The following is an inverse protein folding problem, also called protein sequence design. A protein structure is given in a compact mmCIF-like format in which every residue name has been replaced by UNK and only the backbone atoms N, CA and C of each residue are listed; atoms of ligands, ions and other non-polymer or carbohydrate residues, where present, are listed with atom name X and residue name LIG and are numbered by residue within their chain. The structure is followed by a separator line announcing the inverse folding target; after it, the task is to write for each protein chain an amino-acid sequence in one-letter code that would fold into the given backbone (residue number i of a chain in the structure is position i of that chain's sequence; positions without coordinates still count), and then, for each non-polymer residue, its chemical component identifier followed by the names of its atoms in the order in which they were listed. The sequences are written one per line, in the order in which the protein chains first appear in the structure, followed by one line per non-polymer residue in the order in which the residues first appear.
data_IF_939654660878
#
_entry.id   IF_939654660878
#
_cell.length_a   1.000
_cell.length_b   1.000
_cell.length_c   1.000
_cell.angle_alpha   90.00
_cell.angle_beta   90.00
_cell.angle_gamma   90.00
#
_symmetry.space_group_name_H-M   'P 1'
#
loop_
_entity.id
_entity.type
_entity.pdbx_description
1 polymer ?
#
# COMPACT_ATOMS: atom_id res chain seq x y z
N UNK A 1 -1.48 8.68 23.13
CA UNK A 1 -0.78 6.79 23.06
C UNK A 1 0.12 7.41 21.44
N UNK A 2 0.95 7.43 21.51
CA UNK A 2 1.38 6.66 20.04
C UNK A 2 1.16 6.21 19.21
N UNK A 3 0.49 6.67 18.50
CA UNK A 3 -0.07 5.84 17.33
C UNK A 3 0.72 5.61 16.02
N UNK A 4 1.59 4.48 16.83
CA UNK A 4 2.74 4.09 15.76
C UNK A 4 2.44 2.99 14.75
N UNK A 5 1.89 3.96 13.77
CA UNK A 5 1.47 2.77 12.83
C UNK A 5 2.84 2.39 11.98
N UNK A 6 3.78 1.48 12.26
CA UNK A 6 5.32 1.24 11.52
C UNK A 6 4.93 1.75 10.07
N UNK A 7 6.07 2.23 9.53
CA UNK A 7 6.26 2.49 8.46
C UNK A 7 7.51 1.53 8.01
N UNK A 8 7.15 1.22 6.41
CA UNK A 8 8.43 0.66 5.91
C UNK A 8 8.97 1.18 4.58
N UNK A 9 10.24 1.30 4.21
CA UNK A 9 11.03 1.94 3.39
C UNK A 9 11.04 0.38 2.12
N UNK A 10 10.07 1.24 0.85
CA UNK A 10 10.50 0.36 -0.38
C UNK A 10 10.94 1.08 -1.51
N UNK A 11 11.68 0.29 -2.28
CA UNK A 11 12.24 0.46 -3.28
C UNK A 11 12.09 -0.13 -4.80
N UNK A 12 11.30 0.45 -5.82
CA UNK A 12 10.90 -0.68 -6.65
C UNK A 12 11.90 0.15 -7.96
N UNK A 13 11.77 -0.33 -9.21
CA UNK A 13 12.37 0.17 -10.19
C UNK A 13 11.52 0.18 -11.26
N UNK A 14 11.16 1.31 -12.18
CA UNK A 14 10.08 1.29 -13.29
C UNK A 14 10.36 1.91 -14.37
N UNK A 15 10.48 1.73 -15.56
CA UNK A 15 10.96 2.55 -16.91
C UNK A 15 12.31 2.19 -16.82
N UNK A 16 13.47 1.69 -15.89
CA UNK A 16 14.75 2.08 -15.74
C UNK A 16 15.27 3.09 -14.84
N UNK A 17 14.37 3.41 -14.11
CA UNK A 17 14.45 4.64 -13.00
C UNK A 17 13.95 3.73 -11.53
N UNK A 18 14.95 4.00 -10.31
CA UNK A 18 14.74 3.64 -8.94
C UNK A 18 13.93 4.34 -8.50
N UNK A 19 13.16 3.77 -7.76
CA UNK A 19 12.06 4.95 -6.87
C UNK A 19 12.01 4.45 -5.92
N UNK A 20 12.36 5.26 -4.96
CA UNK A 20 12.02 4.73 -3.65
C UNK A 20 10.92 5.97 -2.78
N UNK A 21 10.21 4.87 -1.92
CA UNK A 21 9.01 5.56 -0.84
C UNK A 21 9.29 4.89 0.33
N UNK A 22 8.24 5.28 1.75
CA UNK A 22 7.79 5.30 3.15
C UNK A 22 6.40 4.54 2.89
N UNK A 23 5.85 3.76 2.73
CA UNK A 23 4.48 3.01 2.87
C UNK A 23 4.44 2.92 4.62
N UNK A 24 3.17 3.25 4.68
CA UNK A 24 2.20 3.34 6.04
C UNK A 24 1.34 2.30 5.69
N UNK A 25 1.27 1.73 6.91
CA UNK A 25 0.17 0.28 6.66
C UNK A 25 -0.85 1.13 6.78
N UNK A 26 -2.09 0.17 5.81
CA UNK A 26 -3.72 0.20 5.88
C UNK A 26 -3.61 0.35 7.39
N UNK A 27 -4.69 0.49 8.07
CA UNK A 27 -5.96 0.84 8.99
C UNK A 27 -7.03 -0.31 8.61
N UNK A 28 -7.30 -1.25 9.61
CA UNK A 28 -8.18 -1.53 9.56
C UNK A 28 -9.59 -1.28 9.12
N UNK A 29 -10.29 0.20 9.15
CA UNK A 29 -10.99 0.50 8.22
C UNK A 29 -10.62 0.46 6.74
N UNK A 30 -9.44 1.11 6.55
CA UNK A 30 -9.09 0.86 4.94
C UNK A 30 -8.85 -0.30 4.28
N UNK A 31 -8.62 -1.68 5.00
CA UNK A 31 -8.61 -2.92 4.65
C UNK A 31 -10.03 -3.52 4.32
N UNK A 32 -11.21 -3.33 4.83
CA UNK A 32 -12.43 -3.06 5.05
C UNK A 32 -13.44 -2.69 3.49
N UNK A 33 -12.63 -1.18 3.54
CA UNK A 33 -12.92 -0.68 2.43
C UNK A 33 -12.18 -1.53 0.64
N UNK A 34 -11.06 -1.92 1.01
CA UNK A 34 -10.22 -2.53 -0.25
C UNK A 34 -10.95 -4.12 -0.57
N UNK A 35 -11.27 -4.57 0.27
CA UNK A 35 -11.49 -6.11 0.15
C UNK A 35 -12.53 -6.45 -0.34
N UNK A 36 -13.78 -5.77 -0.38
CA UNK A 36 -14.84 -6.15 -1.88
C UNK A 36 -14.24 -5.65 -2.73
N UNK A 37 -13.43 -5.00 -3.65
CA UNK A 37 -13.21 -4.42 -4.77
C UNK A 37 -11.87 -6.09 -5.14
N UNK A 38 -11.38 -6.11 -4.53
CA UNK A 38 -10.02 -7.26 -5.10
C UNK A 38 -10.28 -8.78 -5.29
N UNK A 39 -11.43 -8.61 -4.74
CA UNK A 39 -11.95 -10.35 -4.96
C UNK A 39 -12.44 -10.37 -6.39
N UNK A 40 -12.34 -9.51 -7.16
CA UNK A 40 -12.92 -9.72 -8.91
C UNK A 40 -12.22 -8.53 -9.64
N UNK A 41 -10.86 -8.43 -9.62
CA UNK A 41 -10.15 -7.63 -10.64
C UNK A 41 -9.85 -7.63 -12.00
N UNK A 42 -10.18 -8.72 -11.94
CA UNK A 42 -10.73 -9.71 -13.27
C UNK A 42 -11.64 -8.79 -14.29
N UNK A 43 -12.43 -8.24 -13.25
CA UNK A 43 -13.78 -7.26 -14.50
C UNK A 43 -12.89 -5.73 -14.10
N UNK A 44 -12.75 -5.56 -15.74
CA UNK A 44 -12.43 -3.95 -15.98
C UNK A 44 -13.04 -3.02 -14.91
N UNK A 45 -14.46 -2.72 -15.16
CA UNK A 45 -15.18 -1.80 -14.52
C UNK A 45 -14.29 -1.83 -12.60
N UNK A 46 -14.12 -2.87 -12.07
CA UNK A 46 -13.30 -3.82 -10.37
C UNK A 46 -12.52 -3.04 -10.89
N UNK A 47 -11.55 -3.35 -11.65
CA UNK A 47 -10.10 -2.49 -11.62
C UNK A 47 -9.93 -1.11 -11.63
N UNK A 48 -10.76 -0.64 -12.52
CA UNK A 48 -11.13 0.85 -12.45
C UNK A 48 -11.48 1.53 -11.31
N UNK A 49 -12.75 0.91 -10.03
CA UNK A 49 -13.13 1.17 -9.30
C UNK A 49 -11.49 1.00 -8.03
N UNK A 50 -10.83 -0.46 -8.04
CA UNK A 50 -10.03 -0.31 -7.20
C UNK A 50 -8.65 0.64 -7.37
N UNK A 51 -8.55 1.09 -8.64
CA UNK A 51 -7.51 2.56 -9.34
C UNK A 51 -7.99 3.47 -8.62
N UNK A 52 -9.43 4.23 -8.70
CA UNK A 52 -9.63 4.76 -7.89
C UNK A 52 -10.03 5.03 -6.20
N UNK A 53 -9.81 4.21 -6.21
CA UNK A 53 -9.60 3.88 -4.22
C UNK A 53 -8.54 3.94 -4.19
N UNK A 54 -7.57 3.47 -4.68
CA UNK A 54 -5.94 3.78 -4.59
C UNK A 54 -5.65 4.83 -4.57
N UNK A 55 -5.91 5.51 -5.43
CA UNK A 55 -5.84 7.10 -5.86
C UNK A 55 -6.29 8.11 -4.75
N UNK A 56 -7.42 7.47 -3.93
CA UNK A 56 -7.66 8.16 -2.50
C UNK A 56 -6.57 7.94 -1.55
N UNK A 57 -5.73 6.82 -1.59
CA UNK A 57 -5.61 5.92 -0.26
C UNK A 57 -4.18 6.54 -0.50
N UNK A 58 -3.24 6.11 -1.42
CA UNK A 58 -1.95 6.04 -1.85
C UNK A 58 -1.22 7.96 -1.31
N UNK A 59 -2.27 8.59 -1.30
CA UNK A 59 -1.64 9.80 -0.74
C UNK A 59 -1.85 10.24 0.55
N UNK A 60 -2.21 9.41 1.13
CA UNK A 60 -2.52 9.41 2.86
C UNK A 60 -1.52 8.39 3.69
N UNK A 61 -0.64 7.15 2.27
CA UNK A 61 -0.18 6.17 3.14
C UNK A 61 1.14 6.15 2.57
N UNK A 62 1.52 7.43 1.38
CA UNK A 62 3.34 7.16 0.81
C UNK A 62 3.49 8.12 1.73
N UNK A 63 4.66 8.41 1.66
CA UNK A 63 5.95 9.64 1.70
C UNK A 63 6.85 9.20 1.14
N UNK A 64 7.66 10.52 1.43
CA UNK A 64 8.83 10.20 0.61
C UNK A 64 8.96 9.54 -0.83
N UNK A 65 8.13 9.77 -2.05
CA UNK A 65 7.90 9.43 -2.84
C UNK A 65 9.26 9.79 -3.96
N UNK A 66 10.32 9.55 -4.40
CA UNK A 66 11.53 9.79 -5.04
C UNK A 66 12.06 9.10 -6.14
N UNK A 67 12.89 9.71 -7.06
CA UNK A 67 13.78 8.69 -7.69
C UNK A 67 12.81 8.63 -9.22
N UNK A 68 11.77 8.76 -9.31
CA UNK A 68 10.59 8.53 -10.71
C UNK A 68 11.25 9.76 -11.60
N UNK A 69 11.72 10.07 -12.82
CA UNK A 69 11.96 10.94 -13.51
C UNK A 69 11.08 11.10 -14.79
N UNK A 70 10.29 12.09 -15.13
CA UNK A 70 9.83 12.54 -16.34
C UNK A 70 10.05 13.47 -17.34
N UNK A 71 9.64 13.66 -18.45
CA UNK A 71 10.05 14.87 -18.94
C UNK A 71 9.97 16.31 -18.83
N UNK A 72 9.60 16.50 -17.01
CA UNK A 72 9.11 17.48 -16.78
C UNK A 72 10.30 17.72 -15.45
N UNK A 73 11.07 16.71 -14.95
CA UNK A 73 11.57 16.92 -14.05
C UNK A 73 11.01 15.56 -13.23
N UNK A 74 11.10 15.43 -11.60
CA UNK A 74 11.23 14.09 -10.91
C UNK A 74 9.31 14.14 -10.19
N UNK A 75 8.71 13.25 -10.95
CA UNK A 75 7.50 12.95 -10.59
C UNK A 75 6.87 13.00 -9.21
N UNK A 76 5.55 13.50 -8.98
CA UNK A 76 5.02 13.45 -7.82
C UNK A 76 4.22 12.04 -7.88
N UNK A 77 3.96 11.74 -6.66
CA UNK A 77 2.87 10.57 -6.11
C UNK A 77 1.47 10.74 -6.77
N UNK A 78 1.08 12.13 -7.03
CA UNK A 78 -0.39 12.98 -7.40
C UNK A 78 0.15 12.88 -8.77
N UNK A 79 0.91 13.13 -9.52
CA UNK A 79 1.02 13.05 -11.14
C UNK A 79 0.90 11.69 -11.49
N UNK A 80 1.30 10.69 -10.59
CA UNK A 80 1.48 9.53 -11.43
C UNK A 80 0.14 8.63 -11.42
N UNK A 81 -0.69 9.64 -10.16
CA UNK A 81 -2.08 8.63 -10.21
C UNK A 81 -3.34 8.86 -10.60
N UNK A 82 -2.76 10.32 -11.92
CA UNK A 82 -3.42 11.03 -12.93
C UNK A 82 -3.15 10.29 -14.20
N UNK A 83 -2.31 9.68 -14.39
CA UNK A 83 -1.45 8.97 -15.66
C UNK A 83 -1.96 7.26 -15.86
N UNK A 84 -2.77 6.68 -16.79
CA UNK A 84 -2.67 5.61 -17.01
C UNK A 84 -1.29 4.71 -16.88
N UNK A 85 -0.40 4.94 -17.63
CA UNK A 85 0.58 4.47 -17.86
C UNK A 85 1.41 4.11 -16.53
N UNK A 86 1.39 4.65 -15.60
CA UNK A 86 1.84 4.13 -14.18
C UNK A 86 0.63 3.13 -13.93
N UNK A 87 0.07 2.48 -14.38
CA UNK A 87 -0.91 1.43 -13.87
C UNK A 87 -0.15 0.32 -13.31
N UNK A 88 0.53 0.28 -13.96
CA UNK A 88 1.96 -0.95 -13.74
C UNK A 88 2.43 -1.12 -11.92
N UNK A 89 3.31 0.50 -12.14
CA UNK A 89 3.90 0.75 -10.64
C UNK A 89 2.63 1.29 -9.69
N UNK A 90 1.56 2.16 -10.06
CA UNK A 90 0.56 1.65 -8.60
C UNK A 90 -0.12 0.42 -8.09
N UNK A 91 -0.06 -0.51 -9.28
CA UNK A 91 -0.37 -1.63 -8.96
C UNK A 91 0.52 -2.76 -8.20
N UNK A 92 1.84 -2.37 -8.57
CA UNK A 92 2.89 -2.92 -7.23
C UNK A 92 3.01 -2.46 -6.08
N UNK A 93 2.83 -0.76 -6.04
CA UNK A 93 3.00 -0.01 -4.61
C UNK A 93 1.89 -0.80 -3.72
N UNK A 94 0.72 -0.83 -4.79
CA UNK A 94 -0.81 -1.28 -3.51
C UNK A 94 -0.19 -2.55 -3.25
N UNK A 95 0.24 -3.58 -4.18
CA UNK A 95 0.48 -5.22 -3.49
C UNK A 95 1.50 -4.93 -2.36
N UNK A 96 2.52 -4.23 -2.48
CA UNK A 96 3.57 -4.26 -1.34
C UNK A 96 2.54 -3.49 0.05
N UNK A 97 1.62 -2.65 -0.22
CA UNK A 97 1.08 -1.68 0.60
C UNK A 97 0.16 -2.94 1.13
N UNK A 98 -0.94 -3.54 0.55
CA UNK A 98 -1.17 -5.05 1.01
C UNK A 98 -0.21 -5.68 1.70
N UNK A 99 0.76 -6.35 0.91
CA UNK A 99 1.74 -7.27 1.92
C UNK A 99 2.16 -7.02 3.46
N UNK A 100 2.55 -5.43 3.30
CA UNK A 100 2.97 -5.02 4.61
C UNK A 100 1.98 -5.06 5.59
N UNK A 101 0.75 -4.68 5.15
CA UNK A 101 -0.49 -4.16 6.27
C UNK A 101 -1.14 -6.01 6.39
N UNK A 102 -0.83 -6.99 5.95
CA UNK A 102 -1.27 -8.64 6.12
C UNK A 102 -0.67 -9.33 7.00
N UNK A 103 1.00 -8.97 6.51
CA UNK A 103 2.15 -9.85 7.32
C UNK A 103 2.48 -10.05 8.56
N UNK A 104 1.33 -8.73 9.36
CA UNK A 104 1.87 -8.51 10.94
C UNK A 104 0.35 -8.94 11.44
N UNK A 105 -1.02 -8.74 11.05
CA UNK A 105 -2.27 -9.35 11.67
C UNK A 105 -1.80 -10.94 12.25
N UNK A 106 -0.66 -12.33 11.06
CA UNK A 106 -0.68 -13.22 11.71
C UNK A 106 0.30 -13.41 13.09
N UNK A 107 1.53 -12.38 12.77
CA UNK A 107 2.27 -12.27 13.79
C UNK A 107 2.00 -11.70 14.97
N UNK A 108 0.71 -10.87 15.66
CA UNK A 108 0.15 -10.27 16.37
C UNK A 108 -0.89 -11.14 16.83
N UNK A 109 -1.56 -11.27 16.46
CA UNK A 109 -2.61 -12.89 16.80
C UNK A 109 -1.92 -14.64 17.04
N UNK A 110 -0.65 -14.66 16.69
CA UNK A 110 0.07 -15.85 17.49
C UNK A 110 0.93 -14.99 18.90
N UNK A 111 0.83 -13.95 19.21
CA UNK A 111 1.68 -13.25 20.37
C UNK A 111 0.52 -13.09 21.28
N UNK A 112 -0.91 -12.57 20.83
CA UNK A 112 -1.58 -12.68 21.72
C UNK A 112 -1.68 -13.60 22.54
N UNK A 113 -2.64 -15.13 21.88
CA UNK A 113 -2.57 -16.47 22.02
C UNK A 113 -1.58 -16.56 22.64
N UNK A 114 -0.42 -16.78 22.58
CA UNK A 114 0.91 -17.08 23.57
C UNK A 114 0.39 -16.50 25.01
N UNK A 115 0.24 -14.76 24.89
CA UNK A 115 0.20 -14.69 26.12
C UNK A 115 -1.22 -14.95 27.20
N UNK A 116 -2.31 -15.63 26.30
CA UNK A 116 -3.47 -15.86 27.04
C UNK A 116 -3.11 -17.04 27.43
N UNK A 117 -2.56 -17.98 27.01
CA UNK A 117 -1.80 -19.58 27.12
C UNK A 117 -1.51 -19.26 28.92
N UNK A 118 0.10 -18.77 28.82
CA UNK A 118 0.74 -18.27 29.98
C UNK A 118 0.25 -17.51 30.94
N UNK A 119 -0.66 -17.22 30.59
CA UNK A 119 -1.82 -16.30 32.22
C UNK A 119 -2.97 -17.57 32.79
N UNK A 120 -3.15 -18.33 32.46
CA UNK A 120 -4.06 -19.88 33.07
C UNK A 120 -3.03 -20.63 33.52
N UNK A 121 -1.81 -20.90 33.28
CA UNK A 121 -1.02 -21.37 34.56
C UNK A 121 -0.53 -20.52 36.22
#
# INVERSE_FOLDING_TARGET
MSQFTPTVKFTTEFDGDTITMTLKRLTRKQLHTCAPIMENLDNFEKKLQYLDVMAQLLPDVVSDFRGLMTENGEASLESILEEGFFGPLIDEISGELFRISFHQEEDVKKSERSAAERSKE
#
